data_IF_619808902139
#
_entry.id   IF_619808902139
#
_cell.length_a   1.000
_cell.length_b   1.000
_cell.length_c   1.000
_cell.angle_alpha   90.00
_cell.angle_beta   90.00
_cell.angle_gamma   90.00
#
_symmetry.space_group_name_H-M   'P 1'
#
loop_
_entity.id
_entity.type
_entity.pdbx_description
1 polymer ?
#
# COMPACT_ATOMS: atom_id res chain seq x y z
N UNK A 1 10.15 -44.18 42.82
CA UNK A 1 9.62 -45.29 41.67
C UNK A 1 10.19 -44.04 40.80
N UNK A 2 10.97 -44.03 40.14
CA UNK A 2 12.09 -43.48 39.28
C UNK A 2 11.46 -43.76 37.69
N UNK A 3 10.64 -42.29 37.45
CA UNK A 3 10.05 -42.14 36.39
C UNK A 3 11.32 -42.09 35.38
N UNK A 4 11.08 -42.95 34.42
CA UNK A 4 12.06 -43.01 33.17
C UNK A 4 11.48 -42.06 32.21
N UNK A 5 12.30 -40.50 31.89
CA UNK A 5 12.76 -39.52 31.06
C UNK A 5 12.36 -40.39 29.58
N UNK A 6 11.25 -40.02 29.24
CA UNK A 6 11.31 -40.52 27.72
C UNK A 6 12.26 -39.99 26.84
N UNK A 7 13.43 -40.00 26.43
CA UNK A 7 14.10 -39.27 25.62
C UNK A 7 13.44 -38.60 24.02
N UNK A 8 13.36 -37.53 23.43
CA UNK A 8 12.60 -37.61 22.31
C UNK A 8 13.44 -38.32 21.20
N UNK A 9 13.48 -39.11 20.20
CA UNK A 9 14.11 -39.47 19.56
C UNK A 9 14.55 -38.79 18.20
N UNK A 10 15.76 -38.77 17.26
CA UNK A 10 16.36 -38.03 16.75
C UNK A 10 15.43 -38.07 15.17
N UNK A 11 14.63 -39.24 14.75
CA UNK A 11 14.18 -39.33 14.11
C UNK A 11 12.56 -38.69 14.01
N UNK A 12 12.43 -38.52 15.04
CA UNK A 12 10.93 -37.57 15.28
C UNK A 12 11.20 -36.27 14.59
N UNK A 13 12.18 -35.80 15.69
CA UNK A 13 12.66 -34.21 14.91
C UNK A 13 13.12 -33.99 13.90
N UNK A 14 13.37 -35.15 13.13
CA UNK A 14 14.06 -35.23 11.37
C UNK A 14 12.95 -35.01 10.44
N UNK A 15 11.77 -36.02 11.15
CA UNK A 15 10.65 -35.59 10.34
C UNK A 15 9.80 -34.44 10.24
N UNK A 16 9.63 -33.77 11.69
CA UNK A 16 8.96 -32.75 12.03
C UNK A 16 9.51 -31.36 11.15
N UNK A 17 10.99 -31.57 10.80
CA UNK A 17 11.51 -30.51 10.28
C UNK A 17 11.22 -30.56 9.14
N UNK A 18 11.69 -31.99 8.48
CA UNK A 18 11.02 -31.53 6.83
C UNK A 18 9.61 -31.26 6.79
N UNK A 19 8.38 -31.83 7.36
CA UNK A 19 7.12 -31.02 7.22
C UNK A 19 7.17 -30.15 7.60
N UNK A 20 7.61 -29.03 8.44
CA UNK A 20 7.85 -27.93 8.50
C UNK A 20 8.08 -27.09 6.97
N UNK A 21 9.35 -27.76 6.60
CA UNK A 21 10.30 -27.00 5.37
C UNK A 21 9.32 -27.12 4.23
N UNK A 22 8.71 -28.10 4.04
CA UNK A 22 7.75 -28.32 2.96
C UNK A 22 6.43 -27.41 2.92
N UNK A 23 5.84 -27.06 4.19
CA UNK A 23 5.22 -25.98 4.61
C UNK A 23 5.32 -24.98 4.06
N UNK A 24 6.53 -24.57 4.90
CA UNK A 24 7.39 -23.46 4.77
C UNK A 24 7.16 -23.18 2.98
N UNK A 25 8.40 -23.35 2.87
CA UNK A 25 8.48 -23.64 1.01
C UNK A 25 7.14 -22.84 0.34
N UNK A 26 5.64 -23.71 0.54
CA UNK A 26 4.51 -22.81 -0.24
C UNK A 26 4.13 -21.88 0.67
N UNK A 27 4.30 -21.70 1.60
CA UNK A 27 3.32 -20.84 2.45
C UNK A 27 3.80 -19.07 2.44
N UNK A 28 5.32 -19.23 2.43
CA UNK A 28 6.13 -17.98 2.81
C UNK A 28 5.78 -17.59 1.09
N UNK A 29 6.13 -17.45 -0.06
CA UNK A 29 5.82 -16.87 -1.25
C UNK A 29 4.78 -16.54 -1.27
N UNK A 30 3.30 -17.22 -1.08
CA UNK A 30 1.90 -17.28 -0.87
C UNK A 30 1.39 -15.68 0.38
N UNK A 31 2.33 -16.17 1.51
CA UNK A 31 2.03 -14.75 2.10
C UNK A 31 2.26 -13.56 1.78
N UNK A 32 3.90 -13.33 0.66
CA UNK A 32 4.47 -12.45 0.87
C UNK A 32 3.87 -11.52 -0.54
N UNK A 33 3.16 -12.41 -1.41
CA UNK A 33 2.00 -11.31 -2.45
C UNK A 33 0.64 -11.31 -2.00
N UNK A 34 0.14 -12.06 -1.08
CA UNK A 34 -1.08 -11.04 0.06
C UNK A 34 -0.77 -10.15 0.23
N UNK A 35 0.37 -9.87 1.10
CA UNK A 35 0.81 -8.70 2.04
C UNK A 35 1.22 -7.38 0.60
N UNK A 36 1.71 -7.72 -0.48
CA UNK A 36 1.78 -6.52 -1.31
C UNK A 36 0.22 -6.38 -1.74
N UNK A 37 -0.47 -7.25 -2.64
CA UNK A 37 -1.85 -7.04 -2.65
C UNK A 37 -2.66 -6.23 -1.26
N UNK A 38 -2.64 -6.21 -0.05
CA UNK A 38 -3.21 -5.62 0.60
C UNK A 38 -3.05 -4.33 0.86
N UNK A 39 -0.69 -3.84 0.83
CA UNK A 39 -0.46 -2.76 0.43
C UNK A 39 -0.87 -1.89 -0.50
N UNK A 40 -0.91 -2.75 -1.85
CA UNK A 40 -1.55 -1.58 -3.31
C UNK A 40 -3.24 -1.61 -2.92
N UNK A 41 -3.47 -1.97 -2.02
CA UNK A 41 -5.41 -2.07 -2.07
C UNK A 41 -5.13 -0.34 -0.81
N UNK A 42 -4.26 -0.48 0.05
CA UNK A 42 -4.00 0.65 0.96
C UNK A 42 -3.56 2.03 0.55
N UNK A 43 -2.61 1.53 -1.03
CA UNK A 43 -2.21 2.51 -1.79
C UNK A 43 -3.13 3.31 -2.87
N UNK A 44 -4.35 2.68 -2.88
CA UNK A 44 -5.15 2.91 -3.94
C UNK A 44 -6.64 3.72 -2.83
N UNK A 45 -6.47 3.14 -1.37
CA UNK A 45 -7.56 3.86 -0.69
C UNK A 45 -6.98 5.54 -0.37
N UNK A 46 -5.92 5.62 -0.14
CA UNK A 46 -4.95 6.69 0.28
C UNK A 46 -5.50 7.61 -0.94
N UNK A 47 -5.18 7.29 -2.31
CA UNK A 47 -5.61 8.14 -3.15
C UNK A 47 -7.30 8.41 -3.31
N UNK A 48 -7.87 7.75 -2.80
CA UNK A 48 -9.56 8.10 -2.86
C UNK A 48 -9.57 8.91 -2.08
N UNK A 49 -8.77 8.93 -0.61
CA UNK A 49 -8.84 9.68 0.72
C UNK A 49 -8.22 11.18 -0.22
N UNK A 50 -7.20 11.37 -0.71
CA UNK A 50 -6.86 12.29 -1.47
C UNK A 50 -7.69 13.16 -2.43
N UNK A 51 -8.40 12.25 -3.33
CA UNK A 51 -9.38 13.18 -3.97
C UNK A 51 -10.43 13.61 -3.34
N UNK A 52 -11.21 12.81 -2.50
CA UNK A 52 -11.94 13.68 -1.72
C UNK A 52 -11.81 14.70 -0.94
N UNK A 53 -10.49 14.87 -0.32
CA UNK A 53 -9.59 15.86 0.32
C UNK A 53 -9.36 17.45 -1.11
N UNK A 54 -8.98 17.19 -1.96
CA UNK A 54 -9.15 17.49 -3.11
C UNK A 54 -10.22 18.46 -3.68
N UNK A 55 -10.88 17.60 -3.74
CA UNK A 55 -12.27 18.08 -3.88
C UNK A 55 -13.11 18.76 -2.74
N UNK A 56 -12.74 18.65 -1.44
CA UNK A 56 -12.90 19.95 -0.37
C UNK A 56 -12.52 20.91 -0.03
N UNK A 57 -11.14 20.45 -0.47
CA UNK A 57 -10.52 22.18 -0.58
C UNK A 57 -10.42 23.02 -1.60
N UNK A 58 -10.83 22.59 -2.74
CA UNK A 58 -10.89 22.99 -3.79
C UNK A 58 -12.61 23.98 -3.82
N UNK A 59 -13.25 23.17 -2.92
CA UNK A 59 -14.94 23.84 -2.83
C UNK A 59 -14.65 25.13 -1.72
N UNK A 60 -13.37 25.32 -0.75
CA UNK A 60 -13.16 26.43 0.10
C UNK A 60 -12.62 27.10 -0.22
N UNK A 61 -11.06 26.83 -1.15
CA UNK A 61 -10.17 27.88 -1.77
C UNK A 61 -10.21 28.27 -3.06
N UNK A 62 -10.94 27.43 -3.78
CA UNK A 62 -11.35 27.39 -5.39
C UNK A 62 -9.42 27.08 -5.80
N UNK A 63 -8.61 26.12 -5.24
CA UNK A 63 -7.42 26.13 -5.94
C UNK A 63 -7.23 24.75 -5.59
N UNK A 64 -6.41 24.07 -6.43
CA UNK A 64 -5.77 22.83 -6.10
C UNK A 64 -4.53 22.78 -4.76
N UNK A 65 -4.65 21.73 -4.07
CA UNK A 65 -3.47 21.99 -2.92
C UNK A 65 -2.50 20.81 -3.02
N UNK A 66 -1.38 21.21 -2.39
CA UNK A 66 -0.33 20.82 -2.55
C UNK A 66 -0.87 19.44 -1.07
N UNK A 67 0.37 18.07 -0.97
CA UNK A 67 0.19 17.62 -0.29
C UNK A 67 -0.09 18.19 1.31
N UNK A 68 0.88 19.03 1.76
CA UNK A 68 1.36 19.51 2.38
C UNK A 68 -0.19 20.26 2.96
N UNK A 69 -0.88 21.29 2.19
CA UNK A 69 -1.59 21.57 2.53
C UNK A 69 -3.24 20.96 2.71
N UNK A 70 -3.23 20.06 2.34
CA UNK A 70 -4.29 18.99 2.14
C UNK A 70 -3.97 18.21 4.72
N UNK A 71 -2.41 18.19 4.42
CA UNK A 71 -2.24 17.95 5.93
C UNK A 71 -2.44 18.96 6.95
N UNK A 72 -2.26 20.09 6.64
CA UNK A 72 -2.70 21.32 7.36
C UNK A 72 -3.81 21.44 7.65
N UNK A 73 -4.42 20.91 6.88
CA UNK A 73 -6.36 21.50 6.75
C UNK A 73 -6.80 20.27 7.59
N UNK A 74 -6.38 18.84 6.73
CA UNK A 74 -7.73 17.73 7.44
C UNK A 74 -6.90 16.91 8.26
N UNK A 75 -5.92 17.17 8.53
CA UNK A 75 -4.51 15.75 9.64
C UNK A 75 -4.96 15.04 9.26
N UNK A 76 -4.97 15.23 7.69
CA UNK A 76 -5.07 13.58 6.99
C UNK A 76 -3.56 13.28 7.03
N UNK A 77 -3.70 11.68 7.42
CA UNK A 77 -2.18 11.47 7.32
C UNK A 77 -2.20 9.71 6.57
N UNK A 78 -0.91 9.44 5.71
CA UNK A 78 -1.02 8.68 4.80
C UNK A 78 -0.79 7.20 5.88
N UNK A 79 -1.31 5.81 5.35
CA UNK A 79 -1.19 4.89 5.78
C UNK A 79 0.57 4.38 5.96
N UNK A 80 0.35 3.75 6.81
CA UNK A 80 2.03 3.28 7.67
C UNK A 80 2.97 2.80 6.09
N UNK A 81 4.03 3.22 5.58
CA UNK A 81 4.72 2.85 4.99
C UNK A 81 4.51 3.54 3.35
N UNK A 82 3.02 4.27 3.22
CA UNK A 82 2.87 5.00 2.25
C UNK A 82 3.37 6.26 2.04
N UNK A 83 3.88 6.78 0.58
CA UNK A 83 4.27 8.09 0.31
C UNK A 83 3.75 8.58 -0.81
N UNK A 84 2.92 9.99 -0.71
CA UNK A 84 2.09 10.56 -1.68
C UNK A 84 3.06 11.94 -2.05
N UNK A 85 2.71 12.27 -3.08
CA UNK A 85 3.19 13.43 -3.89
C UNK A 85 2.06 13.87 -4.70
N UNK A 86 1.79 15.09 -4.50
CA UNK A 86 0.65 16.08 -5.05
C UNK A 86 1.25 16.83 -5.29
N UNK A 87 1.07 17.37 -7.22
CA UNK A 87 1.60 18.08 -8.19
C UNK A 87 0.26 18.85 -8.57
N UNK A 88 -0.30 19.70 -7.72
CA UNK A 88 -1.22 20.92 -7.91
C UNK A 88 -0.93 21.76 -8.87
N UNK A 89 -1.74 22.14 -9.55
CA UNK A 89 -1.55 23.07 -10.66
C UNK A 89 -3.33 24.05 -10.74
N UNK A 90 -3.24 25.28 -11.91
CA UNK A 90 -4.45 25.92 -11.36
C UNK A 90 -5.91 25.15 -12.44
N UNK A 91 -5.28 24.37 -13.44
CA UNK A 91 -6.35 23.93 -14.04
C UNK A 91 -7.17 22.29 -13.49
N UNK A 92 -6.24 21.34 -12.51
CA UNK A 92 -6.51 20.53 -12.03
C UNK A 92 -5.34 20.00 -11.01
N UNK A 93 -4.97 18.96 -10.59
CA UNK A 93 -3.82 18.22 -9.77
C UNK A 93 -3.50 16.52 -10.76
N UNK A 94 -2.27 16.58 -9.83
CA UNK A 94 -1.77 14.84 -10.34
C UNK A 94 -1.23 14.83 -8.38
N UNK A 95 -1.80 13.47 -8.16
CA UNK A 95 -1.52 12.73 -7.00
C UNK A 95 -0.35 11.53 -7.22
N UNK A 96 0.28 11.05 -6.49
CA UNK A 96 0.95 9.90 -7.10
C UNK A 96 1.06 9.26 -5.35
N UNK A 97 0.58 8.02 -5.32
CA UNK A 97 1.20 7.27 -3.92
C UNK A 97 2.14 6.16 -4.17
N UNK A 98 3.06 5.75 -3.61
CA UNK A 98 3.69 4.63 -4.11
C UNK A 98 4.14 3.84 -2.59
N UNK A 99 4.60 3.17 -2.65
CA UNK A 99 4.84 1.95 -1.25
C UNK A 99 6.19 1.13 -1.93
N UNK A 100 7.08 1.71 -1.02
CA UNK A 100 8.33 1.08 -0.86
C UNK A 100 8.76 -0.74 -0.67
N UNK A 101 7.52 -1.02 0.28
CA UNK A 101 7.63 -2.44 0.54
C UNK A 101 7.33 -3.80 -0.45
N UNK A 102 6.80 -2.76 -1.22
CA UNK A 102 5.96 -3.89 -2.31
C UNK A 102 6.76 -4.17 -3.15
N UNK A 103 7.37 -5.68 -3.21
CA UNK A 103 8.51 -5.98 -3.61
C UNK A 103 7.62 -7.12 -5.45
N UNK A 104 6.74 -7.27 -5.22
CA UNK A 104 6.31 -7.76 -6.70
C UNK A 104 5.00 -7.04 -7.19
N UNK A 105 5.00 -6.67 -8.38
CA UNK A 105 3.95 -6.15 -9.27
C UNK A 105 4.02 -4.07 -8.97
N UNK A 106 2.86 -3.68 -9.28
CA UNK A 106 3.13 -2.33 -9.55
C UNK A 106 3.43 -1.63 -8.19
N UNK A 107 4.35 -0.71 -7.81
CA UNK A 107 4.68 -0.09 -6.52
C UNK A 107 4.42 1.24 -6.24
N UNK A 108 3.43 1.96 -7.30
CA UNK A 108 2.97 3.11 -7.21
C UNK A 108 1.38 3.11 -8.36
N UNK A 109 0.57 4.03 -7.65
CA UNK A 109 -0.47 4.34 -8.36
C UNK A 109 -0.99 6.09 -8.45
N UNK A 110 -1.37 6.13 -9.43
CA UNK A 110 -1.05 7.65 -9.93
C UNK A 110 -3.23 8.11 -10.04
N UNK A 111 -3.26 9.34 -9.97
CA UNK A 111 -4.85 9.55 -9.77
C UNK A 111 -4.45 11.47 -10.52
N UNK A 112 -4.53 12.16 -11.81
CA UNK A 112 -4.65 13.10 -12.13
C UNK A 112 -6.71 13.60 -12.56
N UNK A 113 -6.84 15.08 -11.82
CA UNK A 113 -7.86 15.27 -12.72
C UNK A 113 -7.79 16.82 -13.20
N UNK A 114 -8.64 16.93 -14.14
CA UNK A 114 -8.55 18.45 -15.07
C UNK A 114 -6.57 18.03 -15.71
N UNK A 115 -6.14 19.58 -15.59
CA UNK A 115 -5.11 19.70 -16.11
C UNK A 115 -3.86 19.08 -15.97
N UNK A 116 -3.80 18.36 -14.48
CA UNK A 116 -2.96 17.19 -13.99
C UNK A 116 -3.07 15.55 -14.81
N UNK A 117 -4.82 15.11 -15.29
CA UNK A 117 -4.62 14.39 -16.18
C UNK A 117 -4.35 14.03 -17.03
N UNK A 118 -3.54 12.55 -17.17
CA UNK A 118 -2.85 12.14 -18.51
C UNK A 118 -4.42 12.36 -19.38
N UNK A 119 -4.31 12.73 -20.79
CA UNK A 119 -5.44 12.84 -21.80
C UNK A 119 -6.26 11.65 -21.89
N UNK A 120 -7.72 11.68 -21.60
CA UNK A 120 -8.72 10.85 -21.52
C UNK A 120 -8.57 10.07 -20.73
N UNK A 121 -7.89 10.45 -19.09
CA UNK A 121 -7.73 10.01 -18.13
C UNK A 121 -8.12 10.67 -17.08
N UNK A 122 -9.20 11.32 -16.97
CA UNK A 122 -9.26 12.34 -15.88
C UNK A 122 -9.91 11.59 -15.09
N UNK A 123 -9.71 11.53 -13.15
CA UNK A 123 -10.37 11.08 -12.42
C UNK A 123 -9.88 9.06 -12.36
N UNK A 124 -9.19 8.53 -12.98
CA UNK A 124 -9.16 7.57 -13.12
C UNK A 124 -7.67 7.27 -12.73
N UNK A 125 -7.84 6.06 -11.51
CA UNK A 125 -6.34 5.81 -11.12
C UNK A 125 -5.82 4.58 -11.68
N UNK A 126 -4.27 4.55 -11.78
CA UNK A 126 -3.72 4.09 -12.46
C UNK A 126 -2.59 3.49 -12.12
N UNK A 127 -2.29 1.85 -11.87
CA UNK A 127 -1.29 1.94 -11.37
C UNK A 127 0.29 1.33 -12.47
N UNK A 128 1.27 1.47 -11.56
CA UNK A 128 2.23 1.18 -12.06
C UNK A 128 3.85 0.69 -11.44
#
# INVERSE_FOLDING_TARGET
MRQRTAGFTLIELLIVVVIIGLLASIAIPKFSSTKDKARMASVKSDLRNIMTAEEAYLTDFSVFATFAQIQAVTNYTLSNSNTANIAAGVSGYSATVSNALISTGFTQCTVGVGGGAPAGQDGVIICS
#
